data_IF_722878757005
#
_entry.id   IF_722878757005
#
_cell.length_a   1.000
_cell.length_b   1.000
_cell.length_c   1.000
_cell.angle_alpha   90.00
_cell.angle_beta   90.00
_cell.angle_gamma   90.00
#
_symmetry.space_group_name_H-M   'P 1'
#
loop_
_entity.id
_entity.type
_entity.pdbx_description
1 polymer ?
#
# COMPACT_ATOMS: atom_id res chain seq x y z
N UNK A 1 -13.60 5.03 6.21
CA UNK A 1 -13.80 4.04 5.24
C UNK A 1 -13.76 3.99 3.89
N UNK A 2 -13.76 5.19 3.28
CA UNK A 2 -13.74 5.17 1.82
C UNK A 2 -12.14 5.31 1.37
N UNK A 3 -11.26 5.85 2.16
CA UNK A 3 -9.87 5.49 2.05
C UNK A 3 -9.49 4.08 1.99
N UNK A 4 -9.54 3.88 3.16
CA UNK A 4 -9.20 2.13 3.20
C UNK A 4 -9.35 0.94 1.78
N UNK A 5 -10.50 1.34 1.68
CA UNK A 5 -10.90 0.47 0.73
C UNK A 5 -10.26 0.95 -0.88
N UNK A 6 -10.12 2.21 -1.17
CA UNK A 6 -9.23 2.93 -1.97
C UNK A 6 -8.14 2.60 -2.33
N UNK A 7 -7.59 2.55 -0.90
CA UNK A 7 -6.27 2.38 -1.11
C UNK A 7 -5.92 0.52 -0.65
N UNK A 8 -6.59 -0.29 -0.19
CA UNK A 8 -6.14 -1.40 -0.65
C UNK A 8 -6.52 -2.16 -1.89
N UNK A 9 -7.49 -1.62 -2.89
CA UNK A 9 -7.80 -1.18 -3.79
C UNK A 9 -6.72 -1.10 -4.88
N UNK A 10 -5.99 -0.26 -4.76
CA UNK A 10 -4.95 0.45 -5.40
C UNK A 10 -3.89 -0.71 -5.04
N UNK A 11 -3.83 -1.29 -3.88
CA UNK A 11 -2.56 -2.06 -3.26
C UNK A 11 -3.27 -3.61 -3.97
N UNK A 12 -4.20 -3.79 -4.13
CA UNK A 12 -4.52 -5.29 -4.80
C UNK A 12 -4.56 -5.08 -6.75
N UNK A 13 -4.65 -3.75 -6.94
CA UNK A 13 -4.39 -3.52 -8.55
C UNK A 13 -2.53 -3.51 -8.41
N UNK A 14 -2.23 -3.36 -7.63
CA UNK A 14 -0.23 -3.69 -8.12
C UNK A 14 0.04 -5.16 -7.48
N UNK A 15 -0.51 -5.57 -6.82
CA UNK A 15 -0.51 -7.14 -6.67
C UNK A 15 -0.76 -7.68 -7.74
N UNK A 16 -1.86 -7.44 -8.47
CA UNK A 16 -1.89 -8.31 -9.33
C UNK A 16 -1.36 -8.16 -10.86
N UNK A 17 -0.11 -7.10 -10.53
CA UNK A 17 0.47 -6.71 -11.99
C UNK A 17 2.16 -6.93 -11.20
N UNK A 18 1.85 -7.13 -10.01
CA UNK A 18 3.53 -7.97 -9.08
C UNK A 18 4.04 -8.98 -9.65
N UNK A 19 5.24 -9.51 -9.63
CA UNK A 19 5.58 -11.37 -9.26
C UNK A 19 5.20 -11.68 -7.96
N UNK A 20 4.38 -10.35 -6.86
CA UNK A 20 3.70 -11.61 -5.73
C UNK A 20 2.62 -11.91 -6.24
N UNK A 21 2.14 -11.83 -7.44
CA UNK A 21 0.71 -12.77 -7.66
C UNK A 21 1.40 -14.21 -7.96
N UNK A 22 2.43 -14.03 -8.75
CA UNK A 22 2.77 -15.67 -9.05
C UNK A 22 3.43 -15.78 -7.66
N UNK A 23 4.05 -15.42 -7.04
CA UNK A 23 4.90 -15.81 -5.45
C UNK A 23 3.54 -16.66 -4.66
N UNK A 24 2.72 -15.83 -4.62
CA UNK A 24 1.24 -16.13 -3.57
C UNK A 24 0.64 -17.39 -4.08
N UNK A 25 0.56 -17.25 -5.64
CA UNK A 25 -0.01 -18.01 -6.34
C UNK A 25 0.59 -19.71 -6.11
N UNK A 26 1.69 -19.66 -6.13
CA UNK A 26 2.41 -20.80 -5.62
C UNK A 26 2.43 -21.31 -4.45
N UNK A 27 1.60 -20.74 -3.43
CA UNK A 27 2.21 -21.20 -2.33
C UNK A 27 0.55 -21.51 -1.28
N UNK A 28 -0.43 -20.92 -1.68
CA UNK A 28 -1.47 -21.03 -1.23
C UNK A 28 -2.61 -21.48 -1.74
N UNK A 29 -2.68 -22.31 -3.52
CA UNK A 29 -3.57 -22.29 -3.91
C UNK A 29 -4.58 -21.30 -4.46
N UNK A 30 -4.80 -21.60 -6.08
CA UNK A 30 -5.52 -20.62 -6.90
C UNK A 30 -6.76 -20.15 -6.34
N UNK A 31 -7.62 -20.85 -5.75
CA UNK A 31 -9.04 -20.49 -5.86
C UNK A 31 -9.67 -19.09 -5.31
N UNK A 32 -8.70 -19.74 -2.96
CA UNK A 32 -8.94 -18.70 -2.33
C UNK A 32 -8.59 -17.56 -2.65
N UNK A 33 -7.57 -16.71 -3.13
CA UNK A 33 -6.88 -15.73 -3.56
C UNK A 33 -7.67 -14.93 -4.81
N UNK A 34 -7.74 -15.54 -5.60
CA UNK A 34 -8.78 -14.72 -6.41
C UNK A 34 -10.15 -14.72 -6.53
N UNK A 35 -11.05 -14.99 -5.24
CA UNK A 35 -12.06 -14.93 -5.23
C UNK A 35 -12.24 -13.67 -3.77
N UNK A 36 -11.36 -13.66 -3.24
CA UNK A 36 -11.03 -12.63 -2.30
C UNK A 36 -10.89 -11.44 -2.91
N UNK A 37 -9.55 -11.06 -3.65
CA UNK A 37 -9.38 -10.27 -4.87
C UNK A 37 -10.99 -9.58 -5.60
N UNK A 38 -11.20 -10.82 -5.82
CA UNK A 38 -12.84 -9.90 -6.89
C UNK A 38 -13.70 -9.70 -6.05
N UNK A 39 -13.94 -10.35 -4.69
CA UNK A 39 -14.68 -9.85 -3.58
C UNK A 39 -14.30 -8.35 -3.21
N UNK A 40 -12.99 -7.71 -2.99
CA UNK A 40 -12.52 -6.85 -2.83
C UNK A 40 -12.85 -6.01 -4.31
N UNK A 41 -12.24 -5.97 -5.37
CA UNK A 41 -13.13 -5.16 -5.97
C UNK A 41 -14.35 -4.57 -6.59
N UNK A 42 -15.20 -5.59 -6.35
CA UNK A 42 -16.35 -5.41 -6.28
C UNK A 42 -16.98 -4.51 -5.08
N UNK A 43 -16.33 -4.20 -4.14
CA UNK A 43 -16.49 -3.42 -2.60
C UNK A 43 -15.93 -2.37 -2.73
N UNK A 44 -15.22 -2.25 -3.64
CA UNK A 44 -14.21 -0.68 -4.40
C UNK A 44 -15.08 -0.23 -4.73
N UNK A 45 -15.80 -0.95 -5.65
CA UNK A 45 -16.55 -0.48 -6.70
C UNK A 45 -18.29 0.38 -6.13
N UNK A 46 -18.92 -0.90 -4.95
CA UNK A 46 -20.08 -0.26 -4.54
C UNK A 46 -19.69 1.01 -3.54
N UNK A 47 -18.41 1.07 -2.93
CA UNK A 47 -17.89 2.65 -2.12
C UNK A 47 -17.96 3.68 -3.04
N UNK A 48 -17.62 3.76 -4.21
CA UNK A 48 -17.07 4.92 -4.66
C UNK A 48 -18.26 5.61 -5.34
N UNK A 49 -19.52 3.97 -5.55
CA UNK A 49 -20.46 4.39 -5.96
C UNK A 49 -21.49 5.52 -5.38
N UNK A 50 -21.70 4.52 -3.80
CA UNK A 50 -22.23 5.18 -2.39
C UNK A 50 -21.43 6.43 -2.07
N UNK A 51 -20.68 6.60 -2.45
CA UNK A 51 -19.69 8.24 -1.90
C UNK A 51 -20.29 9.25 -3.09
N UNK A 52 -20.89 8.62 -4.41
CA UNK A 52 -21.01 9.64 -5.46
C UNK A 52 -22.32 9.83 -5.59
N UNK A 53 -23.65 9.07 -4.59
CA UNK A 53 -24.77 9.21 -4.55
C UNK A 53 -25.19 10.10 -3.38
N UNK A 54 -24.39 9.89 -2.32
CA UNK A 54 -24.70 10.88 -0.44
C UNK A 54 -24.08 12.36 -1.41
N UNK A 55 -23.11 12.29 -2.12
CA UNK A 55 -22.33 13.95 -2.52
C UNK A 55 -23.58 14.47 -3.52
N UNK A 56 -24.08 13.66 -4.29
CA UNK A 56 -25.48 14.06 -5.23
C UNK A 56 -26.32 14.83 -4.37
N UNK A 57 -26.80 13.89 -3.45
CA UNK A 57 -27.66 14.38 -2.23
C UNK A 57 -27.59 15.68 -1.88
N UNK A 58 -26.14 15.73 -0.95
CA UNK A 58 -25.95 16.85 -0.15
C UNK A 58 -26.10 18.02 -1.20
N UNK A 59 -25.71 18.16 -2.26
CA UNK A 59 -25.84 19.20 -3.51
C UNK A 59 -27.01 19.26 -4.15
N UNK A 60 -27.81 18.49 -3.94
CA UNK A 60 -29.36 18.50 -4.48
C UNK A 60 -30.25 19.19 -3.04
N UNK A 61 -29.89 19.16 -2.19
CA UNK A 61 -30.74 19.49 -0.55
C UNK A 61 -30.14 20.56 -0.42
N UNK A 62 -28.93 21.38 -0.95
CA UNK A 62 -28.47 22.74 -1.30
C UNK A 62 -28.86 23.31 -1.94
N UNK A 63 -29.33 23.06 -3.37
CA UNK A 63 -29.90 23.75 -4.06
C UNK A 63 -31.45 23.51 -4.06
N UNK A 64 -32.43 22.55 -3.45
CA UNK A 64 -33.20 22.43 -3.30
C UNK A 64 -33.25 24.22 -2.02
N UNK A 65 -32.76 23.89 -1.16
CA UNK A 65 -32.83 25.24 0.01
C UNK A 65 -32.48 26.67 -0.44
N UNK A 66 -32.24 26.84 -1.68
CA UNK A 66 -31.64 27.90 -2.31
C UNK A 66 -33.00 28.50 -3.19
N UNK A 67 -34.16 27.67 -3.70
CA UNK A 67 -35.46 28.37 -3.79
C UNK A 67 -36.02 29.28 -2.66
N UNK A 68 -36.16 28.73 -1.70
CA UNK A 68 -36.44 29.80 -0.66
C UNK A 68 -36.62 30.89 -0.05
N UNK A 69 -35.31 31.03 -0.48
CA UNK A 69 -34.96 32.62 0.54
C UNK A 69 -33.89 33.79 -0.59
N UNK A 70 -34.43 34.13 -1.42
CA UNK A 70 -34.57 35.29 -2.55
C UNK A 70 -35.86 35.99 -2.53
N UNK A 71 -35.36 37.07 -1.43
CA UNK A 71 -36.06 38.47 -1.95
C UNK A 71 -35.37 39.69 -0.65
N UNK A 72 -34.21 39.57 -0.34
CA UNK A 72 -33.93 40.04 0.90
C UNK A 72 -32.33 40.50 0.64
N UNK A 73 -31.68 41.95 1.10
CA UNK A 73 -30.29 42.19 1.00
C UNK A 73 -29.44 41.57 2.05
N UNK A 74 -29.81 41.22 2.82
CA UNK A 74 -29.44 40.14 4.12
C UNK A 74 -28.97 38.99 4.03
N UNK A 75 -30.02 38.47 2.75
CA UNK A 75 -29.72 36.71 2.45
C UNK A 75 -28.44 36.78 1.45
N UNK A 76 -28.05 38.11 0.79
CA UNK A 76 -26.81 37.91 -0.06
C UNK A 76 -25.43 37.62 0.55
N UNK A 77 -25.75 39.04 1.98
CA UNK A 77 -24.16 39.07 2.58
C UNK A 77 -23.76 37.08 3.30
N UNK A 78 -25.48 36.73 3.87
CA UNK A 78 -25.42 35.38 4.60
C UNK A 78 -24.64 34.44 3.39
N UNK A 79 -25.40 34.09 2.13
CA UNK A 79 -24.84 33.43 0.88
C UNK A 79 -23.13 33.76 0.57
N UNK A 80 -22.60 34.72 0.58
CA UNK A 80 -21.18 35.30 0.20
C UNK A 80 -20.21 34.79 1.60
N UNK A 81 -20.78 35.03 2.96
CA UNK A 81 -20.57 34.30 4.19
C UNK A 81 -20.18 32.80 4.21
N UNK A 82 -21.66 31.89 3.63
CA UNK A 82 -21.79 30.88 3.68
C UNK A 82 -20.79 29.99 2.34
N UNK A 83 -20.25 30.83 1.29
CA UNK A 83 -19.65 30.40 0.05
C UNK A 83 -18.14 30.55 0.64
N UNK A 84 -17.73 31.32 1.43
CA UNK A 84 -16.22 31.57 2.04
C UNK A 84 -16.16 30.19 2.98
N UNK A 85 -17.21 30.47 3.70
CA UNK A 85 -16.79 29.23 4.65
C UNK A 85 -16.78 27.54 4.34
N UNK A 86 -17.80 27.55 2.76
CA UNK A 86 -17.35 26.30 2.21
C UNK A 86 -16.25 26.09 1.25
N UNK A 87 -15.61 27.25 0.63
CA UNK A 87 -14.56 26.91 0.65
C UNK A 87 -13.03 26.66 1.02
N UNK A 88 -13.50 27.27 2.77
CA UNK A 88 -12.36 27.23 3.80
C UNK A 88 -12.83 25.58 3.96
N UNK A 89 -13.61 24.87 4.32
CA UNK A 89 -14.01 23.34 4.73
C UNK A 89 -13.42 22.62 3.85
N UNK A 90 -13.68 22.88 2.36
CA UNK A 90 -12.97 21.92 1.00
C UNK A 90 -12.19 22.29 1.38
N UNK A 91 -10.73 23.37 1.94
CA UNK A 91 -9.54 23.08 1.93
C UNK A 91 -9.13 22.55 2.99
N UNK A 92 -10.12 22.42 4.13
CA UNK A 92 -9.62 21.35 5.32
C UNK A 92 -9.51 20.16 5.20
N UNK A 93 -10.74 19.59 4.55
CA UNK A 93 -10.91 18.70 3.88
C UNK A 93 -10.17 17.74 3.28
N UNK A 94 -9.32 18.27 2.06
CA UNK A 94 -8.41 18.19 1.15
C UNK A 94 -6.82 17.86 1.92
N UNK A 95 -6.34 19.20 3.01
CA UNK A 95 -5.14 18.46 3.83
C UNK A 95 -5.42 17.26 4.82
N UNK A 96 -6.72 17.34 5.26
CA UNK A 96 -7.10 16.08 5.52
C UNK A 96 -6.41 14.93 5.29
N UNK A 97 -7.21 14.76 3.92
CA UNK A 97 -6.92 13.74 2.84
C UNK A 97 -5.81 13.73 2.13
N UNK A 98 -5.09 14.98 2.40
CA UNK A 98 -3.53 14.19 2.33
C UNK A 98 -2.41 14.21 3.30
N UNK A 99 -3.01 14.44 4.34
CA UNK A 99 -2.04 14.31 5.49
C UNK A 99 -2.41 12.25 5.62
N UNK A 100 -3.65 12.02 5.86
CA UNK A 100 -4.08 10.44 5.61
C UNK A 100 -3.27 9.58 4.79
N UNK A 101 -3.30 10.29 3.55
CA UNK A 101 -2.74 9.31 2.71
C UNK A 101 -0.95 9.37 2.39
N UNK A 102 -0.39 10.49 3.05
CA UNK A 102 1.18 10.45 3.26
C UNK A 102 1.25 9.17 4.42
N UNK A 103 0.35 9.52 5.65
CA UNK A 103 0.81 8.74 6.90
C UNK A 103 0.54 7.32 5.90
N UNK A 104 0.22 6.57 5.54
CA UNK A 104 -0.53 5.30 4.69
C UNK A 104 0.64 5.24 4.14
N UNK A 105 0.92 6.20 3.35
CA UNK A 105 2.55 6.03 2.46
C UNK A 105 3.71 5.74 3.57
N UNK A 106 3.74 6.47 4.39
CA UNK A 106 5.02 6.18 5.69
C UNK A 106 4.76 4.33 5.89
N UNK A 107 3.68 4.15 6.14
CA UNK A 107 3.43 3.28 7.10
C UNK A 107 3.61 1.88 5.70
N UNK A 108 3.55 2.30 4.68
CA UNK A 108 3.65 1.00 3.73
C UNK A 108 4.96 1.21 3.24
N UNK A 109 5.80 2.31 3.67
CA UNK A 109 7.65 2.54 3.32
C UNK A 109 7.86 1.50 4.31
N UNK A 110 7.73 1.76 5.17
CA UNK A 110 8.09 1.59 6.51
C UNK A 110 8.24 -0.58 6.85
N UNK A 111 7.10 -0.43 6.31
CA UNK A 111 5.86 -2.30 6.22
C UNK A 111 7.40 -2.85 4.91
N UNK A 112 7.46 -2.20 3.80
CA UNK A 112 8.30 -2.87 2.92
C UNK A 112 10.22 -1.97 3.15
N UNK A 113 10.15 -1.87 4.41
CA UNK A 113 11.67 -1.35 4.74
C UNK A 113 12.81 -2.65 4.35
N UNK A 114 13.78 -3.27 4.26
CA UNK A 114 14.71 -4.22 4.53
C UNK A 114 15.00 -4.35 5.86
N UNK A 115 14.89 -5.21 7.13
CA UNK A 115 15.06 -5.52 8.01
C UNK A 115 17.13 -4.91 8.61
N UNK A 116 17.12 -4.51 9.27
CA UNK A 116 18.16 -4.22 9.68
C UNK A 116 19.40 -4.92 9.45
N UNK A 117 20.40 -4.92 8.29
CA UNK A 117 21.21 -6.07 7.43
C UNK A 117 22.28 -6.32 8.89
N UNK A 118 22.48 -5.59 9.70
CA UNK A 118 23.76 -5.26 10.82
C UNK A 118 23.42 -6.23 11.84
N UNK A 119 21.63 -5.64 12.19
CA UNK A 119 20.85 -6.94 13.25
C UNK A 119 21.03 -8.14 13.04
N UNK A 120 20.89 -8.61 11.48
CA UNK A 120 20.38 -10.22 11.16
C UNK A 120 21.98 -10.17 10.91
N UNK A 121 23.24 -9.61 10.44
CA UNK A 121 24.57 -10.37 10.41
C UNK A 121 24.82 -10.86 12.15
N UNK A 122 24.70 -9.60 12.90
CA UNK A 122 25.15 -9.98 14.12
C UNK A 122 24.13 -11.36 14.72
N UNK A 123 23.31 -11.65 14.43
CA UNK A 123 22.26 -12.74 15.05
C UNK A 123 22.69 -13.79 14.07
N UNK A 124 22.98 -13.84 13.02
CA UNK A 124 23.90 -14.96 12.60
C UNK A 124 24.70 -15.32 13.03
N UNK A 125 25.80 -14.37 13.21
CA UNK A 125 27.21 -14.38 13.75
C UNK A 125 26.90 -15.63 15.19
N UNK A 126 26.07 -14.56 15.84
CA UNK A 126 26.09 -15.37 17.60
C UNK A 126 25.44 -16.70 17.29
N UNK A 127 24.19 -16.74 16.51
CA UNK A 127 24.15 -18.22 16.08
C UNK A 127 25.00 -18.98 15.36
N UNK A 128 25.93 -19.15 14.81
CA UNK A 128 26.59 -19.37 14.37
C UNK A 128 27.47 -20.37 14.94
N UNK A 129 27.49 -21.87 14.63
CA UNK A 129 28.27 -22.97 15.89
C UNK A 129 29.59 -22.48 14.61
N UNK A 130 31.00 -22.34 15.95
CA UNK A 130 32.45 -22.66 15.84
C UNK A 130 32.82 -23.84 14.91
N UNK A 131 33.37 -23.28 13.34
CA UNK A 131 34.14 -24.29 12.41
C UNK A 131 32.55 -24.22 11.87
N UNK A 132 32.00 -23.70 11.64
CA UNK A 132 30.68 -23.66 10.52
C UNK A 132 31.06 -23.23 9.37
N UNK A 133 31.16 -24.18 8.05
CA UNK A 133 31.62 -23.60 7.31
C UNK A 133 32.92 -23.53 6.67
N UNK A 134 34.11 -23.68 7.61
CA UNK A 134 35.47 -24.10 7.54
C UNK A 134 35.90 -25.54 6.60
N UNK A 135 34.57 -26.41 6.45
CA UNK A 135 35.14 -27.25 5.68
C UNK A 135 34.61 -26.72 3.94
N UNK A 136 34.33 -26.01 3.91
CA UNK A 136 34.00 -25.26 2.40
C UNK A 136 35.15 -24.47 2.35
N UNK A 137 35.63 -23.22 3.23
CA UNK A 137 36.11 -22.36 3.16
C UNK A 137 37.85 -22.33 3.69
N UNK A 138 38.34 -23.60 3.95
CA UNK A 138 39.33 -24.30 3.80
C UNK A 138 39.69 -25.07 3.24
N UNK A 139 38.56 -25.52 2.12
CA UNK A 139 38.47 -26.97 1.39
C UNK A 139 39.30 -26.43 0.05
N UNK A 140 38.84 -27.64 -1.01
CA UNK A 140 40.21 -27.37 -1.96
C UNK A 140 39.33 -27.29 -3.02
N UNK A 141 37.67 -27.42 -2.73
CA UNK A 141 36.98 -27.31 -3.92
C UNK A 141 36.61 -25.50 -3.91
N UNK A 142 36.52 -25.28 -2.91
CA UNK A 142 36.45 -23.24 -3.06
C UNK A 142 37.67 -22.88 -3.55
N UNK A 143 39.19 -23.07 -2.86
CA UNK A 143 40.32 -22.63 -3.60
C UNK A 143 40.39 -23.19 -5.73
N UNK A 144 40.12 -23.97 -5.41
CA UNK A 144 40.16 -24.21 -6.94
C UNK A 144 39.40 -23.37 -7.84
N UNK A 145 38.18 -23.70 -7.33
CA UNK A 145 37.24 -22.54 -7.60
C UNK A 145 37.67 -21.16 -8.36
N UNK A 146 38.00 -20.90 -6.90
CA UNK A 146 38.85 -19.00 -6.79
C UNK A 146 39.90 -19.10 -7.92
N UNK A 147 40.71 -20.07 -8.27
CA UNK A 147 41.83 -20.21 -8.96
C UNK A 147 41.27 -20.44 -10.42
N UNK A 148 39.90 -20.48 -10.94
CA UNK A 148 40.02 -21.39 -11.98
C UNK A 148 39.09 -20.25 -12.80
N UNK A 149 39.53 -19.10 -12.74
CA UNK A 149 39.12 -18.02 -13.68
C UNK A 149 37.68 -17.53 -13.67
N UNK A 150 36.90 -16.41 -14.43
CA UNK A 150 36.03 -15.25 -14.26
C UNK A 150 34.68 -16.53 -14.85
N UNK A 151 35.01 -17.59 -15.70
CA UNK A 151 33.96 -18.47 -15.93
C UNK A 151 33.29 -19.92 -15.52
N UNK A 152 34.06 -19.52 -14.07
CA UNK A 152 34.27 -21.24 -13.53
C UNK A 152 32.82 -20.68 -12.64
N UNK A 153 31.37 -21.91 -12.67
CA UNK A 153 30.76 -22.02 -11.90
C UNK A 153 30.59 -22.73 -10.69
N UNK A 154 30.20 -22.42 -9.75
CA UNK A 154 30.40 -23.72 -8.54
C UNK A 154 29.03 -23.70 -7.51
N UNK A 155 28.89 -25.10 -7.81
CA UNK A 155 27.39 -24.87 -7.46
C UNK A 155 27.40 -25.60 -5.34
N UNK A 156 27.51 -25.22 -4.74
CA UNK A 156 26.90 -25.16 -3.25
C UNK A 156 25.70 -25.66 -2.83
N UNK A 157 25.53 -26.94 -2.14
CA UNK A 157 24.07 -27.55 -1.56
C UNK A 157 24.02 -27.51 -0.72
N UNK A 158 23.12 -27.26 0.37
CA UNK A 158 23.36 -27.20 2.08
C UNK A 158 21.74 -28.73 1.98
N UNK A 159 22.07 -29.39 2.98
CA UNK A 159 21.21 -29.94 3.30
C UNK A 159 20.32 -29.48 4.43
N UNK A 160 18.34 -29.26 3.91
CA UNK A 160 17.66 -28.62 5.29
C UNK A 160 17.54 -29.44 5.91
#
# INVERSE_FOLDING_TARGET
>A
MVELLSTLALATKQVKQSRFKKFVKKLRGENEIEATLQRLDRLTLDEVRATAAQTLEVVYGLVRHRRVVMDDAEGNELVERMSGALESIQEIVSKINKAERNKLRQDVRQWLSPPDPWKNYNLACESRHSGTGTWWIDGDAYAEWKCSGPSSLLWINGKR
#
